data_IF_842242459949
#
_entry.id   IF_842242459949
#
_cell.length_a   1.000
_cell.length_b   1.000
_cell.length_c   1.000
_cell.angle_alpha   90.00
_cell.angle_beta   90.00
_cell.angle_gamma   90.00
#
_symmetry.space_group_name_H-M   'P 1'
#
loop_
_entity.id
_entity.type
_entity.pdbx_description
1 polymer ?
#
# COMPACT_ATOMS: atom_id res chain seq x y z
N UNK A 1 16.16 -19.08 -26.37
CA UNK A 1 16.36 -18.08 -25.07
C UNK A 1 14.76 -17.97 -24.46
N UNK A 2 14.63 -18.66 -23.54
CA UNK A 2 13.50 -17.90 -22.56
C UNK A 2 13.20 -16.49 -22.39
N UNK A 3 12.76 -15.77 -23.09
CA UNK A 3 13.18 -14.19 -22.34
C UNK A 3 12.60 -14.44 -20.97
N UNK A 4 13.37 -13.94 -19.65
CA UNK A 4 12.87 -14.30 -18.26
C UNK A 4 11.41 -12.91 -18.29
N UNK A 5 10.45 -12.72 -18.34
CA UNK A 5 9.68 -11.92 -17.83
C UNK A 5 9.92 -11.76 -16.30
N UNK A 6 10.65 -10.14 -16.26
CA UNK A 6 11.59 -9.75 -14.60
C UNK A 6 9.60 -9.58 -14.35
N UNK A 7 8.95 -10.05 -13.62
CA UNK A 7 7.60 -9.50 -13.73
C UNK A 7 8.13 -8.69 -11.88
N UNK A 8 7.60 -7.20 -12.85
CA UNK A 8 8.21 -6.27 -11.83
C UNK A 8 6.58 -6.23 -10.33
N UNK A 9 6.97 -6.81 -9.59
CA UNK A 9 6.44 -6.41 -8.07
C UNK A 9 6.35 -5.06 -7.76
N UNK A 10 5.16 -4.56 -7.31
CA UNK A 10 4.89 -3.49 -7.03
C UNK A 10 4.05 -3.65 -5.30
N UNK A 11 4.52 -2.69 -4.41
CA UNK A 11 3.38 -3.04 -3.05
C UNK A 11 2.72 -1.41 -3.29
N UNK A 12 1.12 -1.57 -3.38
CA UNK A 12 0.41 -0.40 -2.65
C UNK A 12 -0.19 -0.65 -1.16
N UNK A 13 -1.06 0.34 -0.93
CA UNK A 13 -1.32 0.89 0.09
C UNK A 13 -3.20 0.84 0.03
N UNK A 14 -3.77 -0.12 0.25
CA UNK A 14 -4.98 -0.24 -0.07
C UNK A 14 -6.01 0.10 1.81
N UNK A 15 -6.55 1.15 0.94
CA UNK A 15 -7.98 1.46 2.16
C UNK A 15 -8.89 0.31 2.43
N UNK A 16 -8.82 -0.22 3.14
CA UNK A 16 -9.74 -1.71 3.79
C UNK A 16 -11.09 -1.35 4.05
N UNK A 17 -11.92 -0.01 4.23
CA UNK A 17 -13.18 1.05 4.25
C UNK A 17 -13.50 1.03 2.68
N UNK A 18 -12.76 1.80 2.24
CA UNK A 18 -13.32 1.99 0.51
C UNK A 18 -12.93 0.87 -0.45
N UNK A 19 -11.63 -0.19 -0.20
CA UNK A 19 -11.10 -0.90 -1.05
C UNK A 19 -10.19 -0.50 -2.35
N UNK A 20 -9.97 0.81 -1.89
CA UNK A 20 -9.32 1.43 -3.10
C UNK A 20 -7.37 1.94 -2.77
N UNK A 21 -7.21 1.70 -3.54
CA UNK A 21 -5.35 2.25 -3.84
C UNK A 21 -5.62 3.90 -2.86
N UNK A 22 -4.96 3.67 -2.01
CA UNK A 22 -4.33 5.59 -1.54
C UNK A 22 -3.46 6.09 -1.68
N UNK A 23 -2.44 5.42 -2.57
CA UNK A 23 -1.02 5.54 -2.98
C UNK A 23 -0.59 5.05 -3.85
N UNK A 24 0.60 5.90 -4.49
CA UNK A 24 1.01 5.38 -5.90
C UNK A 24 2.08 4.05 -5.19
N UNK A 25 2.29 2.81 -6.33
CA UNK A 25 3.12 2.00 -6.56
C UNK A 25 4.50 2.05 -5.88
N UNK A 26 4.59 1.88 -4.56
CA UNK A 26 6.15 1.46 -3.61
C UNK A 26 6.54 -0.12 -4.63
N UNK A 27 8.32 0.47 -4.76
CA UNK A 27 9.15 -0.52 -5.05
C UNK A 27 9.44 -1.66 -4.15
N UNK A 28 9.22 -1.39 -2.53
CA UNK A 28 9.48 -2.18 -1.69
C UNK A 28 8.57 -2.11 -0.26
N UNK A 29 7.74 -3.23 0.11
CA UNK A 29 6.69 -3.53 1.15
C UNK A 29 7.18 -2.68 2.26
N UNK A 30 8.31 -2.16 2.72
CA UNK A 30 8.54 -1.15 3.81
C UNK A 30 8.54 -0.04 3.73
N UNK A 31 8.33 0.55 2.41
CA UNK A 31 8.02 2.18 2.44
C UNK A 31 6.54 2.16 2.53
N UNK A 32 5.46 1.34 1.68
CA UNK A 32 4.53 1.23 1.82
C UNK A 32 3.91 0.74 3.23
N UNK A 33 4.39 0.09 4.27
CA UNK A 33 4.38 0.13 5.81
C UNK A 33 4.47 1.40 6.25
N UNK A 34 5.63 2.27 5.83
CA UNK A 34 6.04 3.82 6.58
C UNK A 34 5.03 4.83 6.41
N UNK A 35 4.47 4.31 5.10
CA UNK A 35 3.25 5.57 4.93
C UNK A 35 1.74 4.79 5.71
N UNK A 36 1.80 3.63 5.80
CA UNK A 36 0.81 3.21 6.74
C UNK A 36 0.50 4.02 8.24
N UNK A 37 1.66 4.31 8.99
CA UNK A 37 1.93 4.62 10.15
C UNK A 37 1.67 6.14 9.90
N UNK A 38 1.99 6.43 8.69
CA UNK A 38 1.49 8.33 8.65
C UNK A 38 -0.19 8.58 8.19
N UNK A 39 -0.63 7.54 7.61
CA UNK A 39 -1.93 7.58 7.31
C UNK A 39 -2.74 7.72 8.64
N UNK A 40 -2.32 6.58 9.56
CA UNK A 40 -2.95 5.71 10.67
C UNK A 40 -2.90 7.01 11.65
N UNK A 41 -1.42 7.61 11.57
CA UNK A 41 -1.48 8.95 12.56
C UNK A 41 -2.52 10.13 12.46
N UNK A 42 -2.33 10.43 10.64
CA UNK A 42 -3.41 11.47 10.06
C UNK A 42 -4.90 11.48 10.99
N UNK A 43 -5.13 9.99 10.56
CA UNK A 43 -6.45 10.17 10.76
C UNK A 43 -6.62 9.82 12.65
N UNK A 44 -5.59 9.79 13.13
CA UNK A 44 -5.91 9.71 15.14
C UNK A 44 -5.89 11.47 15.03
N UNK A 45 -5.05 11.97 14.22
CA UNK A 45 -5.66 13.77 14.41
C UNK A 45 -6.85 14.06 14.49
N UNK A 46 -6.74 13.65 13.39
CA UNK A 46 -8.57 14.18 12.38
C UNK A 46 -9.53 13.30 13.59
N UNK A 47 -9.35 12.33 14.30
CA UNK A 47 -10.86 11.83 15.38
C UNK A 47 -11.29 10.81 14.37
N UNK A 48 -10.73 10.98 12.96
CA UNK A 48 -11.69 9.63 12.18
C UNK A 48 -10.65 8.24 11.94
N UNK A 49 -9.95 7.59 12.27
CA UNK A 49 -8.82 6.14 13.13
C UNK A 49 -10.14 5.40 13.41
N UNK A 50 -9.93 4.29 12.41
CA UNK A 50 -10.31 3.00 12.43
C UNK A 50 -8.69 2.06 12.46
N UNK A 51 -9.03 0.83 13.24
CA UNK A 51 -7.99 -0.01 13.36
C UNK A 51 -8.06 -0.98 12.39
N UNK A 52 -6.73 -1.12 11.88
CA UNK A 52 -6.86 -1.97 10.42
C UNK A 52 -7.38 -1.21 9.17
N UNK A 53 -7.43 0.21 9.04
CA UNK A 53 -8.10 0.76 8.25
C UNK A 53 -6.87 0.43 6.58
N UNK A 54 -6.17 0.56 6.83
CA UNK A 54 -4.90 -0.04 5.61
C UNK A 54 -4.50 -0.96 5.70
N UNK A 55 -3.94 -1.40 4.70
CA UNK A 55 -3.15 -2.55 4.57
C UNK A 55 -2.28 -2.17 2.78
N UNK A 56 -1.26 -3.17 2.98
CA UNK A 56 -0.32 -3.25 2.36
C UNK A 56 -0.63 -4.74 1.09
N UNK A 57 -0.81 -4.43 -0.12
CA UNK A 57 -0.66 -5.49 -1.10
C UNK A 57 0.01 -5.24 -2.45
N UNK A 58 0.32 -6.33 -2.92
CA UNK A 58 1.40 -6.70 -4.04
C UNK A 58 1.10 -6.79 -5.34
N UNK A 59 1.19 -5.78 -5.78
CA UNK A 59 0.73 -5.99 -7.36
C UNK A 59 1.82 -5.93 -8.45
N UNK A 60 1.31 -7.22 -9.35
CA UNK A 60 2.03 -7.24 -10.52
C UNK A 60 2.06 -5.81 -11.70
N UNK A 61 3.26 -5.47 -11.76
CA UNK A 61 2.70 -4.61 -13.05
C UNK A 61 3.88 -5.14 -14.14
N UNK A 62 3.22 -5.58 -15.41
CA UNK A 62 4.16 -5.99 -16.75
C UNK A 62 4.20 -5.21 -17.44
#
# INVERSE_FOLDING_TARGET
MKVANSIKVRFVVIDTITGNEVTDPFRFEGEAIEVIAELEQNDKEAGCYVADSYKVESVEVI
#
